data_IF_372265600977
#
_entry.id   IF_372265600977
#
_cell.length_a   1.000
_cell.length_b   1.000
_cell.length_c   1.000
_cell.angle_alpha   90.00
_cell.angle_beta   90.00
_cell.angle_gamma   90.00
#
_symmetry.space_group_name_H-M   'P 1'
#
loop_
_entity.id
_entity.type
_entity.pdbx_description
1 polymer ?
#
# COMPACT_ATOMS: atom_id res chain seq x y z
N UNK A 1 36.56 -65.65 37.14
CA UNK A 1 37.97 -65.59 37.50
C UNK A 1 38.98 -65.25 36.29
N UNK A 2 40.20 -64.68 36.33
CA UNK A 2 41.17 -64.73 35.91
C UNK A 2 41.19 -64.43 34.36
N UNK A 3 42.00 -63.59 33.42
CA UNK A 3 43.29 -62.91 33.61
C UNK A 3 42.89 -61.74 32.59
N UNK A 4 43.87 -60.75 32.65
CA UNK A 4 44.33 -60.13 31.98
C UNK A 4 45.51 -60.21 30.69
N UNK A 5 45.97 -59.80 29.50
CA UNK A 5 47.24 -59.42 29.55
C UNK A 5 47.79 -58.64 27.71
N UNK A 6 47.77 -57.57 27.86
CA UNK A 6 49.01 -57.29 26.77
C UNK A 6 49.72 -57.86 25.38
N UNK A 7 49.96 -57.36 24.40
CA UNK A 7 50.08 -55.48 23.82
C UNK A 7 50.84 -55.54 22.45
N UNK A 8 51.04 -54.75 21.79
CA UNK A 8 51.90 -54.24 20.46
C UNK A 8 52.35 -54.93 19.75
N UNK A 9 52.46 -54.67 18.37
CA UNK A 9 53.14 -54.52 17.39
C UNK A 9 52.94 -54.66 16.02
N UNK A 10 53.07 -53.37 15.14
CA UNK A 10 52.79 -53.74 13.81
C UNK A 10 52.33 -52.53 13.36
N UNK A 11 53.11 -51.17 12.96
CA UNK A 11 52.79 -50.24 12.43
C UNK A 11 53.04 -50.13 10.73
N UNK A 12 52.51 -49.64 10.12
CA UNK A 12 52.78 -49.53 8.32
C UNK A 12 51.87 -48.60 7.96
N UNK A 13 52.87 -47.18 8.39
CA UNK A 13 52.59 -46.26 6.98
C UNK A 13 52.63 -46.47 6.00
N UNK A 14 51.82 -46.05 4.89
CA UNK A 14 51.54 -45.83 3.60
C UNK A 14 50.87 -44.97 3.18
N UNK A 15 52.06 -43.66 3.02
CA UNK A 15 51.80 -42.52 2.10
C UNK A 15 51.20 -42.65 0.66
N UNK A 16 50.50 -42.50 0.25
CA UNK A 16 49.65 -42.82 -1.24
C UNK A 16 49.82 -41.36 -1.45
N UNK A 17 50.15 -40.67 -2.03
CA UNK A 17 49.99 -39.14 -2.69
C UNK A 17 48.66 -39.64 -3.82
N UNK A 18 47.86 -37.85 -3.89
CA UNK A 18 47.27 -38.07 -5.00
C UNK A 18 46.31 -38.64 -5.70
N UNK A 19 45.14 -38.10 -5.17
CA UNK A 19 44.12 -37.58 -6.44
C UNK A 19 43.09 -36.41 -5.85
N UNK A 20 44.11 -35.14 -5.84
CA UNK A 20 43.49 -33.57 -5.37
C UNK A 20 42.60 -33.51 -6.35
N UNK A 21 41.44 -33.95 -6.60
CA UNK A 21 40.11 -33.00 -7.30
C UNK A 21 39.41 -32.02 -6.39
N UNK A 22 40.23 -30.86 -6.50
CA UNK A 22 39.51 -30.06 -5.68
C UNK A 22 38.02 -29.50 -6.44
N UNK A 23 37.71 -30.07 -5.59
CA UNK A 23 35.96 -29.97 -5.65
C UNK A 23 36.24 -28.51 -4.37
N UNK A 24 36.23 -26.94 -5.13
CA UNK A 24 35.75 -25.87 -4.52
C UNK A 24 34.07 -26.45 -3.94
N UNK A 25 33.99 -26.97 -2.57
CA UNK A 25 32.79 -27.44 -1.73
C UNK A 25 32.55 -25.72 -1.53
N UNK A 26 31.81 -25.29 -2.57
CA UNK A 26 30.47 -23.90 -2.56
C UNK A 26 29.92 -24.56 -1.04
N UNK A 27 30.40 -23.06 0.02
CA UNK A 27 29.67 -23.16 0.75
C UNK A 27 28.38 -23.66 0.28
N UNK A 28 27.10 -24.08 1.56
CA UNK A 28 25.96 -24.37 1.07
C UNK A 28 25.15 -22.95 1.04
N UNK A 29 24.52 -22.74 0.04
CA UNK A 29 24.10 -20.89 -0.15
C UNK A 29 23.27 -20.88 0.85
N UNK A 30 23.37 -20.35 1.89
CA UNK A 30 22.30 -20.08 2.98
C UNK A 30 20.53 -20.07 1.60
N UNK A 31 19.73 -21.14 2.19
CA UNK A 31 18.46 -21.03 1.71
C UNK A 31 18.11 -19.52 1.66
N UNK A 32 17.50 -19.34 0.42
CA UNK A 32 16.98 -17.86 0.20
C UNK A 32 15.64 -18.06 1.05
N UNK A 33 15.40 -16.74 1.90
CA UNK A 33 13.77 -16.42 2.53
C UNK A 33 12.66 -16.62 2.14
N UNK A 34 11.43 -16.90 1.91
CA UNK A 34 10.31 -16.55 1.17
C UNK A 34 10.49 -14.96 0.65
N UNK A 35 10.74 -14.18 1.65
CA UNK A 35 10.65 -12.77 1.18
C UNK A 35 11.88 -12.25 0.18
N UNK A 36 12.83 -12.98 -0.19
CA UNK A 36 13.78 -12.82 -1.06
C UNK A 36 13.04 -13.23 -2.45
N UNK A 37 12.86 -14.21 -2.07
CA UNK A 37 12.57 -15.20 -3.53
C UNK A 37 11.16 -14.55 -3.75
N UNK A 38 10.39 -13.88 -3.32
CA UNK A 38 9.13 -13.12 -3.64
C UNK A 38 9.40 -11.83 -4.37
N UNK A 39 10.59 -11.01 -3.82
CA UNK A 39 10.88 -9.53 -4.36
C UNK A 39 11.50 -9.82 -4.96
N UNK A 40 12.17 -11.03 -5.59
CA UNK A 40 12.88 -11.60 -7.16
C UNK A 40 11.77 -11.61 -8.38
N UNK A 41 10.82 -12.68 -7.79
CA UNK A 41 9.25 -12.51 -8.52
C UNK A 41 9.12 -11.76 -9.01
N UNK A 42 8.65 -10.46 -8.09
CA UNK A 42 8.18 -9.18 -8.35
C UNK A 42 9.64 -8.39 -9.32
N UNK A 43 10.49 -8.59 -9.35
CA UNK A 43 11.49 -7.82 -10.57
C UNK A 43 11.24 -8.49 -11.52
N UNK A 44 11.19 -9.70 -11.75
CA UNK A 44 11.05 -10.66 -12.93
C UNK A 44 9.85 -9.80 -13.44
N UNK A 45 8.76 -9.83 -12.39
CA UNK A 45 7.11 -9.42 -13.11
C UNK A 45 7.26 -8.05 -13.77
N UNK A 46 8.08 -7.39 -13.44
CA UNK A 46 8.11 -5.76 -14.44
C UNK A 46 9.17 -6.08 -15.45
N UNK A 47 9.58 -7.08 -15.51
CA UNK A 47 10.84 -6.95 -16.40
C UNK A 47 12.00 -6.52 -16.33
N UNK A 48 12.14 -6.70 -15.09
CA UNK A 48 14.02 -5.48 -14.42
C UNK A 48 14.25 -6.82 -13.93
N UNK A 49 15.91 -6.92 -14.14
CA UNK A 49 16.81 -7.50 -14.33
C UNK A 49 17.38 -7.57 -12.49
N UNK A 50 17.53 -8.64 -11.90
CA UNK A 50 17.79 -8.57 -10.42
C UNK A 50 19.21 -8.65 -10.22
N UNK A 51 20.09 -8.30 -11.24
CA UNK A 51 21.70 -8.64 -11.75
C UNK A 51 22.32 -8.16 -10.44
N UNK A 52 22.13 -6.64 -9.65
CA UNK A 52 22.63 -6.11 -8.25
C UNK A 52 22.34 -6.40 -7.22
N UNK A 53 21.34 -7.06 -7.01
CA UNK A 53 19.94 -7.10 -6.38
C UNK A 53 20.70 -7.27 -4.88
N UNK A 54 20.30 -6.38 -3.49
CA UNK A 54 19.94 -6.68 -2.01
C UNK A 54 18.87 -6.40 -1.74
N UNK A 55 18.81 -7.38 -0.63
CA UNK A 55 17.49 -7.04 0.36
C UNK A 55 18.31 -5.88 1.57
N UNK A 56 17.19 -5.29 1.85
CA UNK A 56 17.44 -3.99 3.11
C UNK A 56 17.27 -4.38 4.35
N UNK A 57 17.84 -4.14 5.60
CA UNK A 57 17.00 -4.01 6.89
C UNK A 57 15.48 -3.48 6.57
N UNK A 58 14.44 -4.79 7.25
CA UNK A 58 13.36 -4.63 7.29
C UNK A 58 13.25 -3.11 8.03
N UNK A 59 12.15 -2.64 8.01
CA UNK A 59 11.52 -1.45 8.97
C UNK A 59 9.54 -1.54 8.97
N UNK A 60 8.93 -1.08 9.94
CA UNK A 60 7.66 -0.89 9.61
C UNK A 60 6.69 -2.13 8.81
N UNK A 61 7.39 -3.85 9.71
CA UNK A 61 6.75 -4.58 8.83
C UNK A 61 6.45 -4.80 7.45
N UNK A 62 7.80 -4.38 6.86
CA UNK A 62 8.05 -4.14 5.36
C UNK A 62 9.59 -4.75 4.72
N UNK A 63 9.66 -5.93 4.30
CA UNK A 63 10.23 -6.10 3.69
C UNK A 63 10.71 -5.47 2.20
N UNK A 64 11.96 -5.39 1.90
CA UNK A 64 12.29 -4.66 0.70
C UNK A 64 13.99 -5.49 -0.09
N UNK A 65 13.70 -4.88 -1.15
CA UNK A 65 14.80 -5.21 -1.92
C UNK A 65 14.98 -3.78 -3.41
N UNK A 66 16.19 -3.59 -3.48
CA UNK A 66 16.36 -2.77 -4.15
C UNK A 66 17.54 -3.49 -5.49
N UNK A 67 17.26 -3.74 -6.80
CA UNK A 67 18.29 -3.69 -7.96
C UNK A 67 18.12 -2.82 -8.84
N UNK A 68 19.13 -2.40 -9.65
CA UNK A 68 19.00 -1.56 -10.70
C UNK A 68 18.70 0.13 -10.53
N UNK A 69 18.64 0.57 -8.92
CA UNK A 69 17.52 1.84 -9.07
C UNK A 69 16.31 1.48 -8.83
N UNK A 70 15.75 0.88 -8.41
CA UNK A 70 14.43 0.19 -8.59
C UNK A 70 14.09 -0.46 -7.33
N UNK A 71 13.10 -0.07 -6.39
CA UNK A 71 12.81 -0.94 -5.17
C UNK A 71 11.53 -1.59 -5.21
N UNK A 72 11.50 -2.61 -4.94
CA UNK A 72 10.30 -3.19 -4.44
C UNK A 72 9.86 -3.41 -3.05
N UNK A 73 8.64 -3.29 -2.51
CA UNK A 73 8.52 -3.52 -1.15
C UNK A 73 6.96 -4.44 -1.07
N UNK A 74 7.40 -5.29 -0.21
CA UNK A 74 6.24 -6.49 0.44
C UNK A 74 6.10 -6.24 1.88
N UNK A 75 4.22 -6.26 1.70
CA UNK A 75 4.24 -6.37 3.50
C UNK A 75 4.78 -7.70 4.23
N UNK A 76 5.58 -7.86 5.18
CA UNK A 76 6.02 -8.57 5.79
C UNK A 76 5.22 -10.26 5.77
N UNK A 77 4.17 -9.77 7.11
CA UNK A 77 3.60 -11.40 7.26
C UNK A 77 2.42 -11.70 6.29
N UNK A 78 2.38 -11.34 5.34
CA UNK A 78 1.64 -11.30 3.92
C UNK A 78 2.03 -12.07 2.32
N UNK A 79 3.61 -11.00 2.67
CA UNK A 79 3.95 -11.33 1.17
C UNK A 79 3.54 -10.64 -0.02
N UNK A 80 2.15 -10.01 0.46
CA UNK A 80 1.95 -8.95 -0.61
C UNK A 80 2.52 -7.88 -1.25
N UNK A 81 2.68 -7.64 -2.63
CA UNK A 81 2.80 -6.45 -3.23
C UNK A 81 2.53 -4.91 -2.27
N UNK A 82 3.34 -3.74 -1.64
CA UNK A 82 2.85 -2.67 -1.43
C UNK A 82 3.73 -1.84 -2.32
N UNK A 83 4.60 -1.64 -2.75
CA UNK A 83 5.18 -0.41 -3.60
C UNK A 83 6.04 -1.04 -4.87
N UNK A 84 6.24 -0.75 -5.82
CA UNK A 84 7.22 -0.90 -7.02
C UNK A 84 7.93 0.79 -7.03
N UNK A 85 9.11 0.90 -7.49
CA UNK A 85 9.96 2.47 -7.42
C UNK A 85 10.45 3.01 -8.39
N UNK A 86 10.75 3.01 -9.73
CA UNK A 86 12.16 3.47 -9.97
C UNK A 86 12.24 5.00 -9.55
N UNK A 87 14.04 5.19 -9.34
CA UNK A 87 14.17 5.83 -8.64
C UNK A 87 15.15 7.30 -9.98
N UNK A 88 15.07 8.51 -9.22
CA UNK A 88 15.59 9.00 -10.10
C UNK A 88 17.42 9.27 -11.01
N UNK A 89 18.05 8.46 -10.30
CA UNK A 89 19.19 7.63 -10.98
C UNK A 89 18.55 6.34 -12.36
N UNK A 90 17.44 5.94 -11.80
CA UNK A 90 17.10 4.89 -13.12
C UNK A 90 16.86 6.10 -14.57
N UNK A 91 15.78 7.16 -14.07
CA UNK A 91 15.34 8.18 -15.17
C UNK A 91 16.45 8.49 -15.73
N UNK A 92 17.62 8.88 -15.12
CA UNK A 92 18.51 9.73 -15.89
C UNK A 92 19.20 8.26 -16.46
N UNK A 93 19.39 7.47 -16.68
CA UNK A 93 20.06 6.62 -17.12
C UNK A 93 19.43 5.81 -18.56
N UNK A 94 18.07 5.74 -18.06
CA UNK A 94 16.70 5.55 -19.05
C UNK A 94 16.45 7.14 -19.64
N UNK A 95 16.60 7.61 -20.11
CA UNK A 95 16.23 8.86 -21.28
C UNK A 95 15.00 8.76 -21.48
N UNK A 96 14.14 9.45 -21.59
CA UNK A 96 13.04 9.62 -22.52
C UNK A 96 13.04 9.59 -23.66
N UNK A 97 12.45 8.70 -24.38
CA UNK A 97 11.91 8.18 -25.85
C UNK A 97 10.74 8.94 -26.65
N UNK A 98 11.16 9.20 -27.85
CA UNK A 98 9.71 9.39 -28.49
C UNK A 98 8.83 8.18 -28.05
N UNK A 99 7.66 8.27 -28.72
CA UNK A 99 6.62 7.41 -28.47
C UNK A 99 6.81 6.01 -29.12
N UNK A 100 6.74 5.07 -28.64
CA UNK A 100 7.09 3.69 -29.07
C UNK A 100 5.79 2.50 -29.20
N UNK A 101 5.90 1.21 -29.54
CA UNK A 101 5.09 0.47 -30.29
C UNK A 101 4.48 0.11 -28.35
N UNK A 102 4.61 0.43 -27.26
CA UNK A 102 4.42 0.76 -26.28
C UNK A 102 3.48 1.51 -25.12
N UNK A 103 3.27 2.40 -26.19
CA UNK A 103 3.24 4.33 -25.77
C UNK A 103 1.50 3.40 -25.19
N UNK A 104 1.54 4.58 -24.02
CA UNK A 104 -0.30 4.83 -23.31
C UNK A 104 -0.40 6.15 -24.11
N UNK A 105 -1.93 6.03 -25.16
CA UNK A 105 -2.09 7.12 -25.61
C UNK A 105 -3.61 7.69 -24.64
N UNK A 106 -3.80 6.87 -23.84
CA UNK A 106 -5.05 6.95 -23.28
C UNK A 106 -5.59 6.45 -22.25
N UNK A 107 -6.56 6.98 -21.12
CA UNK A 107 -6.75 6.16 -20.20
C UNK A 107 -7.54 4.56 -20.26
N UNK A 108 -8.16 4.22 -21.51
CA UNK A 108 -7.93 2.63 -21.44
C UNK A 108 -6.87 1.92 -21.12
N UNK A 109 -6.06 2.69 -22.69
CA UNK A 109 -4.38 1.62 -22.63
C UNK A 109 -3.80 1.15 -21.56
N UNK A 110 -4.06 2.35 -20.34
CA UNK A 110 -3.70 2.61 -18.91
C UNK A 110 -4.26 1.79 -18.05
N UNK A 111 -5.61 1.37 -17.85
CA UNK A 111 -6.42 0.38 -17.48
C UNK A 111 -6.30 -0.98 -17.94
N UNK A 112 -5.79 -1.37 -19.49
CA UNK A 112 -5.98 -2.33 -19.70
C UNK A 112 -4.39 -2.87 -19.43
N UNK A 113 -2.99 -2.06 -19.27
CA UNK A 113 -1.94 -2.28 -18.84
C UNK A 113 -1.70 -2.47 -16.91
N UNK A 114 -2.60 -1.45 -16.41
CA UNK A 114 -3.18 -2.38 -15.10
C UNK A 114 -3.68 -3.71 -14.89
N UNK A 115 -4.53 -4.21 -15.56
CA UNK A 115 -5.04 -5.32 -15.59
C UNK A 115 -4.25 -6.41 -16.04
N UNK A 116 -3.01 -6.25 -16.69
CA UNK A 116 -2.10 -7.01 -17.29
C UNK A 116 -1.01 -7.28 -16.47
N UNK A 117 -1.11 -6.30 -15.45
CA UNK A 117 0.41 -6.07 -14.60
C UNK A 117 -0.45 -6.72 -13.17
N UNK A 118 -1.47 -6.54 -12.72
CA UNK A 118 -2.31 -6.91 -11.24
C UNK A 118 -1.74 -9.13 -11.16
N UNK A 119 -2.42 -9.58 -11.82
CA UNK A 119 -1.62 -10.83 -12.01
C UNK A 119 -0.41 -11.22 -11.83
N UNK A 120 0.84 -10.10 -12.38
CA UNK A 120 2.00 -10.66 -12.67
C UNK A 120 2.54 -10.28 -10.90
N UNK A 121 1.63 -9.00 -10.25
CA UNK A 121 1.88 -8.79 -9.08
C UNK A 121 1.24 -9.85 -7.80
N UNK A 122 0.68 -10.80 -8.12
CA UNK A 122 0.09 -11.75 -6.96
C UNK A 122 -1.41 -10.88 -6.93
N UNK A 123 -1.92 -10.58 -7.62
CA UNK A 123 -3.34 -9.45 -7.11
C UNK A 123 -4.48 -9.77 -8.39
N UNK A 124 -4.03 -10.75 -9.22
CA UNK A 124 -5.08 -11.55 -9.96
C UNK A 124 -6.74 -11.67 -9.63
N UNK A 125 -6.82 -12.24 -8.05
CA UNK A 125 -8.34 -12.01 -8.13
C UNK A 125 -8.86 -11.35 -7.33
N UNK A 126 -7.89 -9.71 -7.32
CA UNK A 126 -8.48 -8.74 -7.09
C UNK A 126 -9.50 -8.52 -8.10
N UNK A 127 -10.85 -7.91 -6.91
CA UNK A 127 -11.61 -6.99 -7.91
C UNK A 127 -11.97 -5.74 -7.53
N UNK A 128 -11.56 -4.85 -8.56
CA UNK A 128 -11.36 -3.21 -7.94
C UNK A 128 -12.22 -2.31 -9.10
N UNK A 129 -12.31 -1.02 -9.20
CA UNK A 129 -13.00 -0.38 -9.97
C UNK A 129 -11.83 0.58 -10.26
N UNK A 130 -11.69 1.68 -11.48
CA UNK A 130 -10.36 2.76 -11.69
C UNK A 130 -11.43 4.00 -10.85
N UNK A 131 -10.64 4.70 -10.32
CA UNK A 131 -11.14 5.86 -9.44
C UNK A 131 -11.34 6.95 -10.52
N UNK A 132 -9.88 7.50 -11.07
CA UNK A 132 -9.16 7.92 -11.98
C UNK A 132 -8.37 7.40 -12.84
N UNK A 133 -7.87 8.12 -14.17
CA UNK A 133 -7.26 7.98 -14.82
C UNK A 133 -6.82 9.22 -15.93
N UNK A 134 -5.54 9.51 -15.37
CA UNK A 134 -5.11 10.86 -15.94
C UNK A 134 -3.50 10.93 -16.43
N UNK A 135 -3.14 11.66 -18.28
CA UNK A 135 -1.93 12.36 -18.54
C UNK A 135 -1.47 13.30 -17.77
N UNK A 136 -0.27 13.26 -17.15
CA UNK A 136 0.17 14.19 -16.49
C UNK A 136 1.71 14.61 -17.64
N UNK A 137 1.99 15.56 -17.88
CA UNK A 137 2.61 16.14 -19.14
C UNK A 137 3.77 17.36 -18.43
N UNK A 138 3.47 17.83 -17.20
CA UNK A 138 4.04 18.67 -16.15
C UNK A 138 4.10 17.80 -15.34
N UNK A 139 5.25 18.46 -14.00
CA UNK A 139 5.58 17.73 -12.68
C UNK A 139 5.59 19.28 -11.82
N UNK A 140 5.11 19.09 -10.86
CA UNK A 140 4.81 20.49 -10.13
C UNK A 140 5.48 20.59 -9.21
N UNK A 141 6.69 21.32 -9.03
CA UNK A 141 8.17 21.40 -8.28
C UNK A 141 8.27 22.88 -7.71
N UNK A 142 8.75 21.83 -5.91
CA UNK A 142 8.65 23.45 -5.07
C UNK A 142 9.75 24.13 -5.35
N UNK A 143 9.34 25.75 -5.64
CA UNK A 143 10.83 26.44 -5.82
C UNK A 143 10.75 27.62 -4.98
N UNK A 144 12.02 28.06 -4.35
CA UNK A 144 12.15 29.09 -3.82
C UNK A 144 12.33 30.36 -4.28
N UNK A 145 11.38 31.27 -4.45
CA UNK A 145 11.40 32.41 -5.06
C UNK A 145 11.23 33.79 -4.14
N UNK A 146 12.33 34.46 -3.93
CA UNK A 146 12.40 35.73 -3.26
C UNK A 146 12.18 35.20 -1.96
N UNK A 147 12.01 34.46 -1.14
CA UNK A 147 12.17 33.83 0.22
C UNK A 147 10.97 32.57 0.54
N UNK A 148 9.84 32.58 -0.81
CA UNK A 148 8.40 31.82 -0.68
C UNK A 148 8.60 30.70 -1.86
N UNK A 149 8.04 29.83 -0.90
CA UNK A 149 7.82 28.66 -1.71
C UNK A 149 6.59 28.54 -2.38
N UNK A 150 6.86 28.43 -3.88
CA UNK A 150 5.97 28.47 -4.82
C UNK A 150 5.91 27.35 -5.72
N UNK A 151 4.98 26.62 -6.39
CA UNK A 151 4.52 25.50 -7.06
C UNK A 151 4.64 26.12 -8.49
N UNK A 152 5.99 25.20 -9.26
CA UNK A 152 6.49 25.85 -10.40
C UNK A 152 6.19 24.54 -11.36
N UNK A 153 5.14 24.53 -12.59
CA UNK A 153 4.83 23.20 -13.32
C UNK A 153 6.44 23.09 -14.07
N UNK A 154 6.94 21.92 -14.25
CA UNK A 154 7.99 22.02 -15.16
C UNK A 154 7.62 20.65 -16.36
N UNK A 155 8.12 20.73 -17.51
CA UNK A 155 8.07 20.12 -18.39
C UNK A 155 8.88 18.92 -17.63
N UNK A 156 7.94 17.18 -17.52
CA UNK A 156 8.36 16.11 -17.16
C UNK A 156 8.10 15.03 -17.93
N UNK A 157 8.60 13.62 -17.72
CA UNK A 157 8.24 12.93 -18.42
C UNK A 157 6.92 12.59 -18.75
N UNK A 158 6.44 12.80 -19.59
CA UNK A 158 4.74 12.16 -20.05
C UNK A 158 4.49 11.10 -19.59
N UNK A 159 3.54 10.90 -18.68
CA UNK A 159 3.26 9.85 -17.66
C UNK A 159 1.37 9.62 -17.40
N UNK A 160 1.28 8.19 -17.48
CA UNK A 160 0.00 7.98 -17.26
C UNK A 160 -0.24 7.37 -15.73
N UNK A 161 -1.17 8.44 -14.72
CA UNK A 161 -1.47 7.49 -13.89
C UNK A 161 -2.78 7.18 -13.53
N UNK A 162 -2.89 5.79 -12.68
CA UNK A 162 -4.50 5.43 -12.48
C UNK A 162 -4.59 4.92 -11.25
N UNK A 163 -5.42 5.56 -10.70
CA UNK A 163 -5.75 5.51 -8.94
C UNK A 163 -7.42 4.28 -9.03
N UNK A 164 -6.92 3.16 -8.25
CA UNK A 164 -7.66 1.92 -8.35
C UNK A 164 -8.40 1.44 -6.62
N UNK A 165 -9.52 1.36 -6.69
CA UNK A 165 -10.00 0.92 -5.57
C UNK A 165 -10.75 -0.71 -5.55
N UNK A 166 -10.64 -1.70 -4.58
CA UNK A 166 -11.24 -2.73 -4.36
C UNK A 166 -12.42 -2.52 -4.38
N UNK A 167 -13.36 -3.46 -4.78
CA UNK A 167 -15.00 -3.77 -4.86
C UNK A 167 -14.98 -4.72 -3.88
N UNK A 168 -15.61 -4.58 -2.86
CA UNK A 168 -15.85 -5.57 -1.96
C UNK A 168 -17.37 -6.17 -1.93
N UNK A 169 -17.90 -7.32 -1.89
CA UNK A 169 -19.11 -7.37 -1.57
C UNK A 169 -20.32 -7.41 -0.72
N UNK A 170 -18.91 -7.54 0.57
CA UNK A 170 -19.83 -7.25 2.13
C UNK A 170 -19.59 -5.38 2.14
N UNK A 171 -20.22 -4.78 1.94
CA UNK A 171 -20.74 -3.26 1.99
C UNK A 171 -19.82 -2.78 2.80
N UNK A 172 -19.73 -3.73 4.76
CA UNK A 172 -19.17 -3.40 5.63
C UNK A 172 -17.81 -2.67 5.89
N UNK A 173 -17.01 -3.15 4.57
CA UNK A 173 -15.97 -3.19 4.25
C UNK A 173 -15.66 -1.77 3.39
N UNK A 174 -14.91 -0.65 4.32
CA UNK A 174 -14.61 0.80 4.24
C UNK A 174 -13.23 1.57 4.06
N UNK A 175 -13.02 2.15 3.22
CA UNK A 175 -11.63 2.75 3.35
C UNK A 175 -10.12 2.28 3.53
N UNK A 176 -9.76 2.17 5.20
CA UNK A 176 -8.56 1.35 5.43
C UNK A 176 -8.82 -0.16 5.01
N UNK A 177 -9.94 -0.61 5.31
CA UNK A 177 -10.59 -2.05 5.24
C UNK A 177 -10.36 -2.95 3.29
N UNK A 178 -10.70 -1.81 2.89
CA UNK A 178 -9.90 -1.82 1.02
C UNK A 178 -9.00 -1.50 0.31
N UNK A 179 -8.31 -2.67 -0.37
CA UNK A 179 -7.32 -2.18 -1.06
C UNK A 179 -7.42 -0.32 -1.87
N UNK A 180 -6.67 0.04 -2.17
CA UNK A 180 -6.36 1.62 -2.65
C UNK A 180 -5.05 1.12 -3.39
N UNK A 181 -4.74 1.52 -4.83
CA UNK A 181 -3.92 1.67 -5.43
C UNK A 181 -3.45 2.35 -6.50
N UNK A 182 -2.39 2.91 -6.79
CA UNK A 182 -2.07 3.85 -7.59
C UNK A 182 -0.82 3.41 -8.70
N UNK A 183 -0.93 3.43 -9.90
CA UNK A 183 0.08 3.01 -11.08
C UNK A 183 0.53 4.34 -11.61
N UNK A 184 1.66 3.93 -12.19
CA UNK A 184 2.43 5.18 -13.24
C UNK A 184 3.01 4.69 -14.23
N UNK A 185 2.86 4.47 -15.54
CA UNK A 185 3.49 4.17 -16.61
C UNK A 185 4.02 5.33 -17.39
N UNK A 186 4.95 5.45 -18.07
CA UNK A 186 5.72 6.15 -19.02
C UNK A 186 4.46 6.50 -19.90
N UNK A 187 4.45 7.59 -20.47
CA UNK A 187 3.25 7.70 -21.58
C UNK A 187 3.75 7.33 -23.50
N UNK A 188 5.29 7.54 -23.05
CA UNK A 188 5.54 7.43 -24.47
C UNK A 188 6.05 5.47 -24.68
N UNK A 189 6.81 5.03 -23.61
CA UNK A 189 7.20 3.71 -23.70
C UNK A 189 6.64 2.71 -23.05
N UNK A 190 5.47 3.47 -22.02
CA UNK A 190 4.53 2.57 -21.05
C UNK A 190 5.25 1.93 -20.26
N UNK A 191 6.76 2.25 -19.95
CA UNK A 191 7.55 1.08 -18.98
C UNK A 191 6.73 1.54 -17.91
N UNK A 192 6.48 0.70 -16.20
CA UNK A 192 5.99 0.91 -15.17
C UNK A 192 7.37 1.87 -14.61
N UNK A 193 6.74 3.33 -13.99
CA UNK A 193 7.43 4.13 -13.18
C UNK A 193 7.07 3.55 -11.87
N UNK A 194 6.07 3.54 -11.07
CA UNK A 194 5.40 3.58 -10.14
C UNK A 194 4.70 2.62 -9.86
N UNK A 195 4.16 2.03 -8.67
CA UNK A 195 3.22 1.12 -8.48
C UNK A 195 2.94 1.12 -6.87
N UNK A 196 2.13 1.44 -6.35
CA UNK A 196 1.54 1.34 -5.33
C UNK A 196 0.28 0.88 -4.66
N UNK A 197 0.28 0.23 -3.68
CA UNK A 197 -1.29 -0.38 -3.15
C UNK A 197 -0.88 -0.74 -1.47
N UNK A 198 -1.93 -0.11 -0.88
CA UNK A 198 -1.94 -0.44 0.32
C UNK A 198 -1.84 -1.65 1.04
N UNK A 199 -1.84 -2.64 1.98
CA UNK A 199 -2.28 -3.93 2.51
C UNK A 199 -3.32 -3.15 3.09
N UNK A 200 -4.85 -3.88 3.12
CA UNK A 200 -6.03 -3.91 3.71
C UNK A 200 -5.59 -4.72 5.26
N UNK A 201 -5.85 -3.72 6.64
CA UNK A 201 -6.03 -4.66 7.50
C UNK A 201 -6.93 -5.45 7.78
N UNK A 202 -6.65 -6.73 8.42
CA UNK A 202 -7.64 -7.37 8.83
C UNK A 202 -9.20 -6.99 9.50
N UNK A 203 -10.56 -7.54 8.55
CA UNK A 203 -11.25 -7.01 9.45
C UNK A 203 -11.47 -8.01 11.08
N UNK A 204 -11.73 -7.25 12.20
CA UNK A 204 -11.86 -8.38 13.01
C UNK A 204 -13.59 -8.86 13.12
N UNK A 205 -13.71 -9.44 14.48
CA UNK A 205 -15.10 -10.29 14.56
C UNK A 205 -16.18 -9.40 14.20
N UNK A 206 -17.66 -9.38 13.67
CA UNK A 206 -18.65 -8.61 13.96
C UNK A 206 -19.66 -9.06 15.21
N UNK A 207 -19.15 -8.85 16.44
CA UNK A 207 -19.90 -8.65 17.53
C UNK A 207 -19.84 -7.04 17.81
N UNK A 208 -21.45 -6.76 18.15
CA UNK A 208 -21.57 -5.77 18.90
C UNK A 208 -22.65 -5.64 19.98
N UNK A 209 -22.52 -5.19 21.11
CA UNK A 209 -22.81 -4.71 22.23
C UNK A 209 -24.13 -3.55 22.23
N UNK A 210 -24.13 -3.27 21.17
CA UNK A 210 -24.95 -1.87 20.98
C UNK A 210 -25.57 -1.76 19.59
N UNK A 211 -26.75 -1.19 19.52
CA UNK A 211 -28.15 -1.24 18.29
C UNK A 211 -27.53 0.44 17.32
N UNK A 212 -28.13 -0.27 16.84
CA UNK A 212 -28.18 1.38 15.26
C UNK A 212 -28.54 3.00 16.25
N UNK A 213 -29.92 2.65 16.90
CA UNK A 213 -30.48 3.33 17.55
C UNK A 213 -29.66 4.07 18.84
N UNK A 214 -29.05 2.83 19.54
CA UNK A 214 -28.15 3.26 20.85
C UNK A 214 -26.74 3.95 19.97
N UNK A 215 -26.56 3.24 19.16
CA UNK A 215 -24.99 4.25 18.13
C UNK A 215 -25.43 6.09 17.91
N UNK A 216 -26.91 5.72 17.08
CA UNK A 216 -27.23 7.22 17.01
C UNK A 216 -27.16 8.29 18.08
N UNK A 217 -27.61 7.61 19.17
CA UNK A 217 -28.16 8.16 20.56
C UNK A 217 -26.72 8.59 20.89
N UNK A 218 -25.65 7.61 20.98
CA UNK A 218 -24.39 8.01 21.65
C UNK A 218 -23.92 9.33 20.83
N UNK A 219 -23.67 8.96 19.50
CA UNK A 219 -23.27 10.23 18.71
C UNK A 219 -24.04 11.51 18.90
N UNK A 220 -24.91 11.81 19.02
CA UNK A 220 -25.94 12.58 19.20
C UNK A 220 -25.70 13.64 20.38
N UNK A 221 -25.63 12.81 21.11
CA UNK A 221 -25.26 12.89 22.52
C UNK A 221 -24.06 13.91 22.92
N UNK A 222 -23.36 13.31 22.04
CA UNK A 222 -21.74 13.77 22.12
C UNK A 222 -21.62 14.80 20.78
N UNK A 223 -22.38 14.80 20.16
CA UNK A 223 -22.48 16.31 18.90
C UNK A 223 -23.26 17.15 19.44
N UNK A 224 -23.87 17.74 21.03
CA UNK A 224 -24.35 18.44 21.64
C UNK A 224 -23.15 19.71 21.84
N UNK A 225 -22.62 19.51 21.91
CA UNK A 225 -20.91 20.18 22.30
C UNK A 225 -20.56 21.39 20.90
N UNK A 226 -21.13 20.83 19.82
CA UNK A 226 -20.46 21.29 18.71
C UNK A 226 -21.39 22.21 18.11
N UNK A 227 -21.39 23.31 18.19
CA UNK A 227 -22.65 24.31 17.35
C UNK A 227 -23.09 24.11 15.48
N UNK A 228 -22.28 23.26 15.05
CA UNK A 228 -22.79 23.33 13.56
C UNK A 228 -23.77 21.76 13.79
N UNK A 229 -23.62 21.13 14.76
CA UNK A 229 -24.95 20.00 15.24
C UNK A 229 -26.11 20.40 15.20
N UNK A 230 -26.53 21.84 15.33
CA UNK A 230 -27.80 22.30 15.67
C UNK A 230 -28.35 22.41 13.99
N UNK A 231 -27.18 22.38 12.91
CA UNK A 231 -28.06 22.24 11.63
C UNK A 231 -28.13 21.14 11.16
N UNK A 232 -28.13 20.01 11.34
CA UNK A 232 -28.22 18.38 11.55
C UNK A 232 -29.73 18.36 11.12
N UNK A 233 -30.21 18.10 9.90
CA UNK A 233 -31.57 17.79 9.44
C UNK A 233 -31.66 15.86 9.52
N UNK A 234 -30.29 15.54 9.22
CA UNK A 234 -31.09 14.18 8.80
C UNK A 234 -29.68 12.93 9.76
N UNK A 235 -29.82 12.30 10.54
CA UNK A 235 -28.94 11.28 10.94
C UNK A 235 -29.14 10.15 9.91
N UNK A 236 -27.87 9.42 9.68
CA UNK A 236 -27.70 7.76 9.30
C UNK A 236 -27.01 6.85 9.84
N UNK A 237 -27.16 6.01 9.50
CA UNK A 237 -26.27 4.83 11.00
C UNK A 237 -25.65 3.94 9.67
N UNK A 238 -24.80 3.60 9.48
CA UNK A 238 -24.11 2.78 8.76
C UNK A 238 -22.97 1.94 9.53
N UNK A 239 -22.89 0.50 8.74
CA UNK A 239 -22.83 -0.74 9.31
C UNK A 239 -21.06 -0.68 8.52
N UNK A 240 -20.17 -0.41 9.87
CA UNK A 240 -18.45 -1.22 9.07
C UNK A 240 -17.63 -1.04 9.70
N UNK A 241 -16.72 -1.88 9.45
CA UNK A 241 -15.40 -2.44 9.71
C UNK A 241 -14.37 -1.44 9.62
N UNK A 242 -13.60 -1.03 11.41
CA UNK A 242 -12.49 0.57 10.90
C UNK A 242 -11.59 0.40 11.67
N UNK A 243 -10.29 1.23 11.93
CA UNK A 243 -9.72 0.80 12.78
C UNK A 243 -10.53 2.21 13.87
N UNK A 244 -10.09 2.02 15.29
CA UNK A 244 -10.37 2.71 16.25
C UNK A 244 -8.99 2.90 16.49
N UNK A 245 -8.63 4.47 16.36
CA UNK A 245 -7.49 5.24 17.07
C UNK A 245 -7.61 5.99 18.24
N UNK A 246 -6.59 5.32 18.85
CA UNK A 246 -5.99 6.05 20.21
C UNK A 246 -4.60 6.51 20.24
N UNK A 247 -4.11 5.61 19.48
CA UNK A 247 -2.02 5.76 19.55
C UNK A 247 -2.07 4.95 17.94
N UNK A 248 -1.51 6.20 17.23
CA UNK A 248 -0.92 5.65 15.59
C UNK A 248 0.35 5.03 15.81
N UNK A 249 0.48 4.29 16.71
CA UNK A 249 1.87 3.16 16.59
C UNK A 249 1.35 1.60 16.84
N UNK A 250 0.42 1.57 16.78
CA UNK A 250 -0.51 0.20 16.84
C UNK A 250 -0.90 -0.39 15.07
N UNK A 251 -1.38 0.86 14.33
CA UNK A 251 -1.62 0.61 13.24
C UNK A 251 -1.28 -1.00 12.01
N UNK A 252 -0.73 -1.70 12.52
CA UNK A 252 -0.44 -2.95 11.85
C UNK A 252 -0.55 -4.22 12.17
N UNK A 253 -0.82 -3.98 13.34
CA UNK A 253 -1.56 -5.68 14.28
C UNK A 253 -2.65 -5.65 14.61
N UNK A 254 -3.83 -4.85 14.88
CA UNK A 254 -4.98 -4.66 15.51
C UNK A 254 -5.76 -5.23 14.49
N UNK A 255 -6.62 -6.11 14.11
CA UNK A 255 -7.90 -6.16 13.40
C UNK A 255 -8.60 -4.71 13.45
N UNK A 256 -9.36 -4.58 12.42
CA UNK A 256 -10.44 -3.49 12.25
C UNK A 256 -11.27 -3.66 13.55
N UNK A 257 -12.15 -3.04 14.10
CA UNK A 257 -13.41 -2.64 14.35
C UNK A 257 -14.69 -2.66 14.08
N UNK A 258 -15.20 -4.22 13.97
CA UNK A 258 -17.11 -3.55 13.84
C UNK A 258 -17.78 -3.21 14.61
N UNK A 259 -18.25 -1.65 13.80
CA UNK A 259 -19.40 -1.02 14.47
C UNK A 259 -19.75 0.34 13.53
N UNK A 260 -20.38 1.07 14.18
CA UNK A 260 -21.54 1.88 13.72
C UNK A 260 -20.67 3.56 13.07
N UNK A 261 -20.85 3.36 11.77
CA UNK A 261 -20.32 5.09 11.39
C UNK A 261 -22.18 5.91 11.62
N UNK A 262 -22.05 7.24 12.10
CA UNK A 262 -23.31 7.89 12.39
C UNK A 262 -23.18 8.68 11.75
N UNK A 263 -23.28 9.25 10.42
CA UNK A 263 -23.25 10.89 9.84
C UNK A 263 -24.36 12.22 9.89
N UNK A 264 -24.31 13.02 10.23
CA UNK A 264 -25.50 14.05 10.75
C UNK A 264 -25.17 14.54 9.53
N UNK A 265 -26.09 15.18 8.44
CA UNK A 265 -26.32 15.90 7.10
C UNK A 265 -27.71 17.21 7.03
N UNK A 266 -27.24 17.78 6.44
CA UNK A 266 -28.03 19.25 6.80
C UNK A 266 -29.29 19.17 5.67
N UNK A 267 -29.89 19.71 5.56
CA UNK A 267 -31.12 19.73 4.46
C UNK A 267 -31.20 19.45 3.05
N UNK A 268 -29.93 19.77 2.72
CA UNK A 268 -29.30 19.35 1.40
C UNK A 268 -28.72 18.11 1.03
N UNK A 269 -28.32 17.28 2.26
CA UNK A 269 -27.35 16.28 2.24
C UNK A 269 -26.10 16.20 2.60
N UNK A 270 -25.64 17.83 3.02
CA UNK A 270 -24.32 18.20 2.57
C UNK A 270 -23.81 17.35 4.51
N UNK A 271 -22.93 16.96 4.62
CA UNK A 271 -22.29 15.99 5.76
C UNK A 271 -21.87 16.95 6.79
N UNK A 272 -22.15 16.88 7.81
CA UNK A 272 -22.15 18.03 8.67
C UNK A 272 -21.55 18.15 9.87
N UNK A 273 -21.62 16.32 10.32
CA UNK A 273 -21.42 15.96 11.46
C UNK A 273 -21.12 14.60 11.38
N UNK A 274 -20.04 14.26 11.84
CA UNK A 274 -19.55 12.15 11.72
C UNK A 274 -19.19 11.77 13.53
N UNK A 275 -19.76 10.63 13.41
CA UNK A 275 -19.00 9.88 14.57
C UNK A 275 -18.69 8.26 14.36
N UNK A 276 -18.13 7.37 15.47
CA UNK A 276 -18.00 6.16 15.03
C UNK A 276 -18.56 5.63 16.74
N UNK A 277 -18.97 4.39 16.74
CA UNK A 277 -19.03 3.65 17.97
C UNK A 277 -18.60 2.70 17.82
N UNK A 278 -17.76 1.92 18.45
CA UNK A 278 -17.23 0.68 18.50
C UNK A 278 -18.02 -0.77 18.69
N UNK A 279 -18.36 -1.40 17.80
CA UNK A 279 -19.30 -2.32 18.61
C UNK A 279 -19.28 -2.96 19.78
N UNK A 280 -18.01 -3.74 20.03
CA UNK A 280 -18.12 -4.41 20.99
C UNK A 280 -17.96 -3.65 22.19
N UNK A 281 -17.21 -2.67 22.23
CA UNK A 281 -17.37 -1.64 23.58
C UNK A 281 -18.85 -0.48 23.79
N UNK A 282 -19.02 -0.12 22.77
CA UNK A 282 -19.70 0.98 22.74
C UNK A 282 -19.49 2.04 23.10
N UNK A 283 -18.13 2.38 22.88
CA UNK A 283 -17.03 3.85 22.97
C UNK A 283 -17.73 4.26 21.59
N UNK A 284 -17.52 6.06 22.01
CA UNK A 284 -17.74 6.83 20.68
C UNK A 284 -16.34 7.29 20.35
N UNK A 285 -15.78 7.84 19.14
CA UNK A 285 -14.98 7.91 18.93
C UNK A 285 -14.88 9.32 17.49
N UNK A 286 -14.09 9.67 17.12
CA UNK A 286 -13.90 11.15 16.24
C UNK A 286 -16.23 11.48 16.40
N UNK A 287 -16.23 12.24 17.36
CA UNK A 287 -18.11 12.44 17.23
C UNK A 287 -17.22 14.06 17.27
N UNK A 288 -17.43 14.37 15.34
CA UNK A 288 -16.60 15.91 15.33
C UNK A 288 -17.75 16.55 14.30
N UNK A 289 -17.59 17.66 14.32
CA UNK A 289 -18.54 18.25 13.05
C UNK A 289 -17.73 19.91 12.74
N UNK A 290 -18.32 20.53 11.62
CA UNK A 290 -17.79 21.30 11.28
C UNK A 290 -17.06 21.31 9.49
N UNK A 291 -15.93 21.59 9.77
CA UNK A 291 -14.70 21.61 8.77
C UNK A 291 -14.21 20.10 8.71
N UNK A 292 -14.68 19.44 7.50
CA UNK A 292 -14.83 17.76 7.77
C UNK A 292 -13.41 17.58 6.91
N UNK A 293 -12.42 18.53 6.03
CA UNK A 293 -11.90 18.12 4.97
C UNK A 293 -10.61 16.44 4.84
N UNK A 294 -10.75 16.08 6.06
CA UNK A 294 -9.74 14.77 6.40
C UNK A 294 -10.44 13.79 6.65
N UNK A 295 -12.01 13.85 6.92
CA UNK A 295 -13.01 12.98 6.54
C UNK A 295 -13.49 12.85 5.47
N UNK A 296 -13.89 13.70 4.64
CA UNK A 296 -14.65 14.00 3.01
C UNK A 296 -13.68 12.62 2.35
N UNK A 297 -11.68 12.51 2.96
CA UNK A 297 -11.71 11.18 1.99
C UNK A 297 -12.35 10.25 2.35
N UNK A 298 -13.36 10.19 3.29
CA UNK A 298 -14.29 9.01 3.28
C UNK A 298 -15.38 9.22 2.68
N UNK A 299 -16.73 9.20 2.72
CA UNK A 299 -17.82 9.31 1.56
C UNK A 299 -17.69 7.71 0.25
N UNK A 300 -16.30 8.04 -0.31
CA UNK A 300 -15.88 7.25 -1.56
C UNK A 300 -15.41 8.17 -2.55
N UNK A 301 -16.08 9.48 -2.50
CA UNK A 301 -15.82 10.11 -3.74
C UNK A 301 -14.36 10.85 -4.02
N UNK A 302 -13.80 10.91 -4.34
CA UNK A 302 -12.59 11.44 -5.25
C UNK A 302 -12.26 13.06 -4.33
N UNK A 303 -11.08 13.39 -3.87
CA UNK A 303 -10.44 14.53 -3.33
C UNK A 303 -10.83 15.50 -4.56
N UNK A 304 -11.87 16.38 -4.18
CA UNK A 304 -11.41 17.70 -4.54
C UNK A 304 -10.02 18.05 -4.42
N UNK A 305 -9.16 17.39 -5.55
CA UNK A 305 -7.82 17.81 -5.66
C UNK A 305 -8.36 19.87 -6.46
N UNK A 306 -8.38 20.56 -5.53
CA UNK A 306 -8.17 21.76 -6.34
C UNK A 306 -6.64 21.87 -6.92
N UNK A 307 -6.62 22.10 -7.97
CA UNK A 307 -5.96 23.12 -8.78
C UNK A 307 -6.41 24.23 -8.18
N UNK A 308 -5.42 24.95 -8.11
CA UNK A 308 -5.60 26.11 -7.25
C UNK A 308 -6.84 27.21 -8.76
N UNK A 309 -7.86 27.78 -7.66
CA UNK A 309 -8.38 27.94 -8.72
C UNK A 309 -7.96 29.26 -9.66
N UNK A 310 -7.49 29.36 -10.26
CA UNK A 310 -7.09 30.64 -11.15
C UNK A 310 -8.05 30.57 -11.67
N UNK A 311 -9.55 31.80 -11.40
CA UNK A 311 -10.43 32.30 -11.88
C UNK A 311 -10.00 33.22 -13.09
N UNK A 312 -10.62 33.10 -13.61
CA UNK A 312 -10.65 34.17 -15.45
C UNK A 312 -9.67 35.04 -15.19
#
# INVERSE_FOLDING_TARGET
MSKRVWWILGGVVVLSAGVYFGVNAMAPRKPVSAHEERIRELFAAIDEPASDFKMLAPKDQRQWGIANDTTVMIHDPSLQITQIRRWPAWLKRNPEAPPGPGAVENAKEATEKLAALLPKLGLGDLKYKILTAHRLETQPFLVTKNGRQEWEERKARPRYMVFFRETHEDPRYYLDGLREGQVEYCANSGELLQFYINYPEKAGEWESIVTEEQAARKVREAWKFWPEAASVARTTVDRIWMHYWTDYKLRHETPMSGGYVVRGLDAKGDLLCIGFVVGKTGEVSRPDCGDLPDLLNWSGEIRRYRPTELAP
#
